data_IF_725443430407
#
_entry.id   IF_725443430407
#
_cell.length_a   1.000
_cell.length_b   1.000
_cell.length_c   1.000
_cell.angle_alpha   90.00
_cell.angle_beta   90.00
_cell.angle_gamma   90.00
#
_symmetry.space_group_name_H-M   'P 1'
#
loop_
_entity.id
_entity.type
_entity.pdbx_description
1 polymer ?
#
# COMPACT_ATOMS: atom_id res chain seq x y z
N UNK A 1 12.38 -22.10 12.32
CA UNK A 1 13.33 -20.70 12.33
C UNK A 1 14.56 -20.46 13.01
N UNK A 2 15.76 -20.12 12.34
CA UNK A 2 17.04 -19.82 13.03
C UNK A 2 16.83 -18.28 14.03
N UNK A 3 17.99 -18.62 14.85
CA UNK A 3 18.10 -17.60 15.76
C UNK A 3 18.38 -16.49 15.02
N UNK A 4 19.07 -16.03 14.35
CA UNK A 4 19.36 -15.14 13.70
C UNK A 4 18.82 -14.77 12.40
N UNK A 5 17.37 -15.07 12.45
CA UNK A 5 15.93 -14.94 11.57
C UNK A 5 15.06 -14.29 12.48
N UNK A 6 15.21 -14.34 13.74
CA UNK A 6 14.32 -13.91 15.03
C UNK A 6 15.17 -12.73 15.18
N UNK A 7 16.64 -12.58 15.04
CA UNK A 7 17.10 -11.25 15.28
C UNK A 7 17.26 -10.33 14.03
N UNK A 8 16.93 -11.08 13.15
CA UNK A 8 16.48 -10.08 11.67
C UNK A 8 15.07 -9.35 11.93
N UNK A 9 14.13 -9.99 12.23
CA UNK A 9 12.75 -10.05 11.85
C UNK A 9 12.76 -9.02 12.95
N UNK A 10 13.14 -9.08 14.50
CA UNK A 10 13.06 -8.13 15.41
C UNK A 10 13.58 -6.49 14.84
N UNK A 11 14.75 -6.74 14.35
CA UNK A 11 15.51 -5.56 13.85
C UNK A 11 14.72 -4.93 12.59
N UNK A 12 13.69 -5.33 11.73
CA UNK A 12 13.41 -4.96 10.82
C UNK A 12 11.91 -4.25 11.13
N UNK A 13 11.66 -4.93 12.31
CA UNK A 13 10.44 -4.26 13.33
C UNK A 13 10.32 -3.01 12.83
N UNK A 14 9.37 -1.91 12.93
CA UNK A 14 9.06 -0.83 12.89
C UNK A 14 8.94 -0.23 14.53
N UNK A 15 8.29 -1.32 15.13
CA UNK A 15 8.56 -0.87 16.98
C UNK A 15 9.67 -1.43 17.48
N UNK A 16 11.13 -1.62 16.44
CA UNK A 16 11.99 -1.87 17.28
C UNK A 16 13.07 -1.53 16.48
N UNK A 17 12.43 -0.74 15.31
CA UNK A 17 13.91 0.38 14.65
C UNK A 17 14.40 1.26 15.61
N UNK A 18 16.11 0.74 15.51
CA UNK A 18 17.01 1.67 16.31
C UNK A 18 17.49 1.24 17.80
N UNK A 19 16.79 -0.03 17.85
CA UNK A 19 16.89 -0.23 19.01
C UNK A 19 18.31 -1.24 19.43
N UNK A 20 19.64 -1.02 20.21
CA UNK A 20 20.37 -1.39 20.29
C UNK A 20 20.53 -3.17 19.98
N UNK A 21 21.89 -3.25 19.33
CA UNK A 21 22.01 -4.93 18.79
C UNK A 21 22.07 -6.08 19.86
N UNK A 22 22.44 -5.49 21.37
CA UNK A 22 22.65 -6.42 22.01
C UNK A 22 21.37 -6.79 22.63
N UNK A 23 20.46 -5.72 22.37
CA UNK A 23 19.09 -6.12 23.21
C UNK A 23 17.77 -6.72 22.07
N UNK A 24 18.16 -6.50 20.79
CA UNK A 24 18.02 -7.29 19.75
C UNK A 24 18.39 -8.85 20.23
N UNK A 25 19.17 -9.06 20.31
CA UNK A 25 19.64 -10.32 20.45
C UNK A 25 19.15 -10.91 22.16
N UNK A 26 19.26 -10.36 23.21
CA UNK A 26 18.70 -10.18 24.25
C UNK A 26 16.77 -10.78 24.22
N UNK A 27 15.96 -10.30 23.14
CA UNK A 27 14.76 -10.31 23.40
C UNK A 27 14.67 -11.69 21.99
N UNK A 28 15.45 -11.83 21.13
CA UNK A 28 15.64 -13.02 20.40
C UNK A 28 15.56 -14.17 21.54
N UNK A 29 16.07 -14.17 22.34
CA UNK A 29 16.71 -15.32 23.24
C UNK A 29 15.41 -15.99 24.33
N UNK A 30 15.19 -14.93 24.17
CA UNK A 30 13.31 -14.51 25.28
C UNK A 30 12.29 -14.56 24.75
N UNK A 31 12.23 -14.77 23.53
CA UNK A 31 10.73 -14.65 22.59
C UNK A 31 10.99 -16.27 22.82
N UNK A 32 9.84 -16.91 22.28
CA UNK A 32 9.51 -18.12 21.95
C UNK A 32 8.49 -17.69 20.19
N UNK A 33 9.26 -19.08 19.24
CA UNK A 33 8.22 -18.84 18.07
C UNK A 33 7.42 -19.91 17.96
N UNK A 34 5.94 -19.16 17.81
CA UNK A 34 4.51 -20.05 17.90
C UNK A 34 3.85 -19.90 16.54
N UNK A 35 3.33 -21.12 15.96
CA UNK A 35 3.01 -21.72 15.08
C UNK A 35 1.61 -21.35 15.29
N UNK A 36 0.82 -20.89 14.21
CA UNK A 36 -0.71 -20.83 14.33
C UNK A 36 -1.44 -21.51 13.22
N UNK A 37 -2.39 -22.30 13.78
CA UNK A 37 -3.33 -22.74 12.81
C UNK A 37 -4.02 -22.00 12.17
N UNK A 38 -5.04 -22.52 10.64
CA UNK A 38 -5.75 -21.50 10.04
C UNK A 38 -6.78 -21.57 11.16
N UNK A 39 -7.77 -20.09 11.65
CA UNK A 39 -8.75 -19.65 13.03
C UNK A 39 -8.46 -19.72 13.76
N UNK A 40 -7.17 -19.76 14.15
CA UNK A 40 -6.01 -19.68 15.67
C UNK A 40 -6.87 -18.30 16.03
N UNK A 41 -7.27 -18.23 17.60
CA UNK A 41 -7.75 -16.82 18.13
C UNK A 41 -6.47 -16.36 18.95
N UNK A 42 -5.86 -15.50 19.16
CA UNK A 42 -4.57 -14.99 19.67
C UNK A 42 -5.74 -14.79 21.02
N UNK A 43 -6.24 -13.45 21.02
CA UNK A 43 -6.98 -13.36 22.19
C UNK A 43 -8.40 -12.45 21.83
N UNK A 44 -8.96 -12.74 23.04
CA UNK A 44 -10.74 -12.16 23.15
C UNK A 44 -10.81 -11.15 23.72
N UNK A 45 -11.70 -9.78 23.81
CA UNK A 45 -12.47 -8.92 24.88
C UNK A 45 -12.52 -10.04 25.80
N UNK A 46 -12.05 -9.24 26.88
CA UNK A 46 -12.54 -9.53 28.23
C UNK A 46 -11.10 -10.03 28.82
N UNK A 47 -10.38 -10.62 28.11
CA UNK A 47 -9.07 -11.38 28.57
C UNK A 47 -7.97 -9.92 29.23
N UNK A 48 -7.13 -10.68 30.19
CA UNK A 48 -5.60 -9.18 30.19
C UNK A 48 -4.36 -10.15 29.39
N UNK A 49 -3.89 -8.80 28.71
CA UNK A 49 -2.62 -9.38 27.81
C UNK A 49 -1.68 -10.29 28.34
N UNK A 50 -1.50 -11.38 27.81
CA UNK A 50 -0.66 -12.53 28.59
C UNK A 50 0.50 -12.56 27.44
N UNK A 51 0.83 -11.84 26.51
CA UNK A 51 2.30 -11.56 25.71
C UNK A 51 2.16 -10.06 24.77
N UNK A 52 3.10 -9.99 24.45
CA UNK A 52 3.84 -9.07 23.17
C UNK A 52 3.54 -10.26 21.92
N UNK A 53 3.15 -10.02 20.85
CA UNK A 53 3.45 -10.46 19.51
C UNK A 53 4.09 -9.94 18.95
N UNK A 54 5.08 -10.43 17.98
CA UNK A 54 5.30 -9.85 16.91
C UNK A 54 5.08 -10.61 15.66
N UNK A 55 4.41 -10.65 14.68
CA UNK A 55 3.98 -11.24 13.86
C UNK A 55 5.40 -11.29 13.02
N UNK A 56 5.57 -12.79 12.23
CA UNK A 56 6.94 -13.14 11.52
C UNK A 56 6.18 -13.48 10.07
N UNK A 57 5.00 -14.63 10.32
CA UNK A 57 4.15 -14.43 8.73
C UNK A 57 2.75 -14.65 9.15
N UNK A 58 2.03 -14.80 7.70
CA UNK A 58 0.32 -14.24 7.82
C UNK A 58 -0.01 -12.85 8.27
N UNK A 59 -1.08 -12.81 8.62
CA UNK A 59 -1.73 -11.73 8.73
C UNK A 59 -2.79 -12.11 10.11
N UNK A 60 -2.76 -10.90 10.90
CA UNK A 60 -3.48 -11.33 11.97
C UNK A 60 -5.04 -10.26 11.51
N UNK A 61 -6.52 -10.87 11.92
CA UNK A 61 -7.26 -9.87 12.04
C UNK A 61 -7.93 -9.64 13.16
N UNK A 62 -7.91 -8.13 13.17
CA UNK A 62 -8.63 -7.65 14.80
C UNK A 62 -9.63 -6.85 14.64
N UNK A 63 -10.77 -7.87 15.32
CA UNK A 63 -12.17 -7.25 15.64
C UNK A 63 -12.50 -6.40 16.46
N UNK A 64 -13.38 -5.77 16.50
CA UNK A 64 -14.26 -5.63 17.52
C UNK A 64 -15.83 -5.22 17.21
N UNK A 65 -16.64 -5.39 18.33
CA UNK A 65 -17.90 -5.42 18.88
C UNK A 65 -18.53 -4.58 18.44
N UNK A 66 -19.05 -3.98 17.51
CA UNK A 66 -19.83 -2.73 17.01
C UNK A 66 -21.04 -2.90 17.89
N UNK A 67 -21.58 -3.56 17.69
CA UNK A 67 -23.10 -3.46 18.61
C UNK A 67 -23.78 -5.42 18.73
N UNK A 68 -24.66 -5.19 19.44
CA UNK A 68 -24.87 -6.55 19.56
C UNK A 68 -25.67 -7.09 18.92
N UNK A 69 -26.23 -6.10 18.11
CA UNK A 69 -27.37 -6.86 16.67
C UNK A 69 -26.09 -7.19 15.28
N UNK A 70 -24.64 -6.06 15.22
CA UNK A 70 -23.70 -6.06 14.27
C UNK A 70 -22.84 -7.21 14.33
N UNK A 71 -22.63 -7.66 15.91
CA UNK A 71 -21.59 -8.60 16.07
C UNK A 71 -20.08 -8.18 16.01
N UNK A 72 -19.18 -8.66 15.30
CA UNK A 72 -17.68 -8.41 15.50
C UNK A 72 -17.11 -8.00 14.09
N UNK A 73 -16.81 -6.87 13.91
CA UNK A 73 -16.41 -6.57 12.35
C UNK A 73 -14.86 -6.17 12.55
N UNK A 74 -14.02 -6.71 11.65
CA UNK A 74 -12.63 -6.26 11.60
C UNK A 74 -12.80 -4.37 11.15
N UNK A 75 -11.18 -4.44 12.47
CA UNK A 75 -11.07 -2.57 12.29
C UNK A 75 -9.40 -2.61 11.94
N UNK A 76 -8.60 -3.93 12.14
CA UNK A 76 -7.24 -3.71 11.43
C UNK A 76 -6.81 -5.13 11.08
N UNK A 77 -5.95 -5.09 10.43
CA UNK A 77 -5.28 -6.62 10.18
C UNK A 77 -3.82 -5.89 10.06
N UNK A 78 -3.05 -7.25 10.43
CA UNK A 78 -1.71 -6.92 11.29
C UNK A 78 -0.75 -7.93 10.44
N UNK A 79 0.46 -7.85 9.75
CA UNK A 79 0.77 -8.15 8.94
C UNK A 79 2.50 -8.62 9.42
N UNK A 80 3.10 -9.54 8.89
CA UNK A 80 4.59 -9.45 9.21
C UNK A 80 5.19 -8.24 9.52
N UNK A 81 6.13 -8.37 10.42
CA UNK A 81 6.92 -7.02 11.18
C UNK A 81 5.87 -6.29 11.67
N UNK A 82 4.91 -6.55 12.08
CA UNK A 82 3.59 -5.69 13.13
C UNK A 82 3.54 -6.45 14.89
N UNK A 83 3.70 -5.47 15.78
CA UNK A 83 4.10 -6.02 16.97
C UNK A 83 2.13 -5.58 17.13
N UNK A 84 1.84 -6.47 18.29
CA UNK A 84 0.15 -6.47 18.52
C UNK A 84 0.64 -6.56 20.48
N UNK A 85 -0.37 -5.39 20.91
CA UNK A 85 -0.54 -5.43 22.41
C UNK A 85 0.44 -4.80 23.06
N UNK A 86 1.46 -4.04 22.51
CA UNK A 86 2.71 -3.31 23.26
C UNK A 86 2.46 -2.23 24.16
N UNK A 87 1.27 -1.57 23.80
CA UNK A 87 0.77 -0.34 25.43
C UNK A 87 -0.14 -1.51 26.29
N UNK A 88 -0.53 -2.40 25.85
CA UNK A 88 -1.56 -3.74 26.80
C UNK A 88 -0.84 -4.01 27.57
N UNK A 89 0.10 -4.87 26.89
CA UNK A 89 0.89 -5.60 27.60
C UNK A 89 1.92 -4.85 29.45
N UNK A 90 2.00 -3.45 28.73
CA UNK A 90 2.37 -3.03 30.05
C UNK A 90 1.80 -2.39 30.72
N UNK A 91 0.25 -1.57 30.55
CA UNK A 91 -1.06 -1.24 31.00
C UNK A 91 -1.40 -2.56 31.62
N UNK A 92 -1.25 -3.61 31.60
CA UNK A 92 -2.56 -5.08 31.90
C UNK A 92 -3.78 -4.64 31.59
N UNK A 93 -4.20 -3.62 31.19
CA UNK A 93 -5.32 -3.50 31.10
C UNK A 93 -6.16 -4.56 29.90
N UNK A 94 -7.66 -4.75 30.42
CA UNK A 94 -8.65 -5.45 29.80
C UNK A 94 -8.32 -5.31 28.34
N UNK A 95 -8.40 -6.49 27.20
CA UNK A 95 -8.34 -6.29 25.58
C UNK A 95 -10.02 -6.08 25.36
N UNK A 96 -9.78 -5.13 24.60
CA UNK A 96 -11.57 -4.89 24.15
C UNK A 96 -11.60 -5.47 22.74
N UNK A 97 -10.86 -6.10 22.27
CA UNK A 97 -10.94 -6.54 20.55
C UNK A 97 -10.85 -7.94 20.43
N UNK A 98 -11.15 -8.73 19.71
CA UNK A 98 -10.78 -10.35 18.91
C UNK A 98 -9.35 -10.05 18.38
N UNK A 99 -8.28 -11.12 18.30
CA UNK A 99 -7.67 -11.15 17.30
C UNK A 99 -7.36 -12.61 16.99
N UNK A 100 -7.28 -12.62 15.60
CA UNK A 100 -7.39 -14.17 14.92
C UNK A 100 -6.15 -14.15 13.92
N UNK A 101 -6.03 -15.38 13.97
CA UNK A 101 -5.25 -16.00 12.45
C UNK A 101 -6.45 -16.51 11.13
N UNK A 102 -6.89 -15.90 10.43
CA UNK A 102 -7.91 -15.98 9.62
C UNK A 102 -7.23 -17.96 8.07
N UNK A 103 -5.87 -17.40 8.00
CA UNK A 103 -5.22 -18.24 7.07
C UNK A 103 -3.92 -19.24 7.92
N UNK A 104 -3.53 -19.03 9.26
CA UNK A 104 -3.19 -19.27 10.13
C UNK A 104 -1.86 -18.09 10.15
N UNK A 105 -0.22 -18.61 10.82
CA UNK A 105 0.52 -17.89 10.79
C UNK A 105 1.80 -18.13 11.38
N UNK A 106 2.64 -17.33 11.64
CA UNK A 106 3.80 -17.75 12.55
C UNK A 106 4.01 -16.33 13.76
N UNK A 107 4.00 -16.36 14.84
CA UNK A 107 4.65 -14.68 16.11
C UNK A 107 6.06 -15.40 17.00
N UNK A 108 6.26 -14.33 16.96
CA UNK A 108 7.49 -13.95 18.08
C UNK A 108 6.68 -13.40 19.21
N UNK A 109 7.01 -14.33 20.19
CA UNK A 109 5.78 -14.06 21.79
C UNK A 109 6.82 -13.86 22.60
N UNK A 110 6.14 -12.91 23.24
CA UNK A 110 6.92 -12.41 24.77
C UNK A 110 5.95 -12.68 26.10
N UNK A 111 6.29 -13.58 26.68
CA UNK A 111 4.89 -13.58 27.76
C UNK A 111 5.10 -12.61 28.42
N UNK A 112 4.47 -12.00 29.11
CA UNK A 112 4.05 -10.73 30.15
C UNK A 112 4.90 -10.98 30.75
N UNK A 113 5.03 -11.50 31.83
CA UNK A 113 6.09 -11.45 33.07
C UNK A 113 7.92 -11.62 32.73
N UNK A 114 8.18 -12.49 31.21
CA UNK A 114 9.46 -12.11 30.61
C UNK A 114 9.65 -10.78 30.26
N UNK A 115 8.73 -10.01 29.38
CA UNK A 115 9.29 -9.11 29.00
C UNK A 115 9.28 -7.60 30.19
N UNK A 116 8.36 -7.82 30.97
CA UNK A 116 8.24 -7.11 31.94
C UNK A 116 9.56 -7.06 33.20
N UNK A 117 9.96 -8.47 32.99
CA UNK A 117 11.20 -8.47 33.97
C UNK A 117 12.30 -7.39 33.23
N UNK A 118 12.91 -7.86 31.78
CA UNK A 118 13.49 -7.40 31.10
C UNK A 118 12.99 -6.03 31.18
N UNK A 119 12.39 -5.33 30.86
CA UNK A 119 12.05 -4.01 30.92
C UNK A 119 12.72 -3.10 32.38
N UNK A 120 12.91 -4.00 33.28
CA UNK A 120 12.88 -3.67 34.62
C UNK A 120 14.30 -3.87 34.61
N UNK A 121 15.02 -4.77 34.02
CA UNK A 121 16.62 -4.76 34.02
C UNK A 121 17.44 -4.17 33.28
N UNK A 122 16.86 -3.92 32.07
CA UNK A 122 17.50 -2.97 30.98
C UNK A 122 16.84 -1.57 30.70
N UNK A 123 17.52 -0.27 31.19
CA UNK A 123 17.28 0.79 31.00
C UNK A 123 17.21 1.28 29.47
N UNK A 124 17.84 0.56 28.66
CA UNK A 124 18.02 1.27 27.24
C UNK A 124 16.80 0.15 26.68
N UNK A 125 16.29 -0.81 26.68
CA UNK A 125 15.48 -1.40 26.35
C UNK A 125 14.01 -0.99 26.85
N UNK A 126 14.05 -0.04 27.88
CA UNK A 126 12.89 0.57 28.60
C UNK A 126 12.93 1.71 27.88
N UNK A 127 13.62 2.40 27.73
CA UNK A 127 13.85 3.69 26.94
C UNK A 127 13.07 3.44 25.69
N UNK A 128 13.86 2.60 24.86
CA UNK A 128 13.20 2.25 23.32
C UNK A 128 12.46 2.22 23.44
N UNK A 129 11.38 1.20 24.58
CA UNK A 129 10.20 0.75 24.59
C UNK A 129 9.10 2.18 24.69
N UNK A 130 9.65 2.94 25.53
CA UNK A 130 8.85 3.96 25.43
C UNK A 130 8.87 5.05 24.24
N UNK A 131 9.76 5.48 23.94
CA UNK A 131 10.26 6.21 23.01
C UNK A 131 9.33 5.69 21.84
N UNK A 132 9.18 4.29 21.23
CA UNK A 132 8.49 3.65 20.68
C UNK A 132 6.79 3.70 20.77
N UNK A 133 6.77 3.68 21.96
CA UNK A 133 4.92 3.78 22.34
C UNK A 133 4.80 5.32 21.86
N UNK A 134 5.90 5.98 22.51
CA UNK A 134 5.35 7.51 22.39
C UNK A 134 5.53 8.17 21.22
N UNK A 135 6.15 7.63 20.14
CA UNK A 135 6.17 7.56 18.73
C UNK A 135 4.97 7.02 17.78
N UNK A 136 4.60 6.08 18.55
CA UNK A 136 2.81 5.27 17.76
C UNK A 136 1.91 6.46 18.31
N UNK A 137 1.93 6.83 19.51
CA UNK A 137 0.95 7.68 20.18
C UNK A 137 0.67 8.98 19.24
N UNK A 138 1.91 9.81 18.69
CA UNK A 138 2.19 11.17 18.48
C UNK A 138 1.64 10.75 16.71
N UNK A 139 1.73 9.90 16.29
CA UNK A 139 1.25 9.53 15.23
C UNK A 139 -0.43 8.94 15.18
N UNK A 140 -0.72 8.32 16.09
CA UNK A 140 -2.23 8.40 16.80
C UNK A 140 -2.98 9.39 17.23
N UNK A 141 -2.15 10.65 17.48
CA UNK A 141 -3.06 11.85 17.78
C UNK A 141 -3.02 12.78 16.77
N UNK A 142 -2.07 12.68 15.87
CA UNK A 142 -2.19 13.30 14.60
C UNK A 142 -2.94 12.99 13.63
N UNK A 143 -3.65 11.77 14.14
CA UNK A 143 -4.81 11.33 13.32
C UNK A 143 -5.88 11.23 13.94
N UNK A 144 -5.91 11.46 15.50
CA UNK A 144 -7.21 11.58 16.20
C UNK A 144 -7.87 12.93 16.17
N UNK A 145 -6.87 14.02 16.01
CA UNK A 145 -7.37 15.41 15.19
C UNK A 145 -8.49 15.07 13.89
N UNK A 146 -8.43 14.13 13.61
CA UNK A 146 -9.32 14.28 12.15
C UNK A 146 -10.20 12.63 12.49
N UNK A 147 -10.69 12.60 13.31
CA UNK A 147 -12.36 11.51 13.11
C UNK A 147 -12.54 10.43 14.28
N UNK A 148 -13.67 10.59 14.69
CA UNK A 148 -14.57 9.73 15.49
C UNK A 148 -15.08 8.55 14.27
N UNK A 149 -14.60 7.86 13.82
CA UNK A 149 -14.95 6.99 12.13
C UNK A 149 -13.72 6.13 12.27
N UNK A 150 -13.99 4.58 11.89
CA UNK A 150 -13.44 3.11 11.84
C UNK A 150 -12.55 3.50 11.14
N UNK A 151 -10.92 3.88 11.59
CA UNK A 151 -9.94 3.69 10.35
C UNK A 151 -9.43 2.08 9.94
N UNK A 152 -9.61 2.06 8.86
CA UNK A 152 -8.75 1.05 8.06
C UNK A 152 -7.41 1.24 7.69
N UNK A 153 -6.69 0.83 8.10
CA UNK A 153 -5.18 1.63 7.61
C UNK A 153 -3.93 0.15 7.08
N UNK A 154 -3.14 0.13 6.72
CA UNK A 154 -1.97 -0.73 6.59
C UNK A 154 -0.97 -0.44 6.08
N UNK A 155 0.37 -1.17 5.50
CA UNK A 155 1.35 -0.72 4.98
C UNK A 155 1.35 -1.60 3.55
N UNK A 156 1.41 -0.86 2.37
CA UNK A 156 0.78 -1.32 0.84
C UNK A 156 1.78 -2.67 0.55
N UNK A 157 2.88 -3.27 1.36
CA UNK A 157 3.99 -4.27 0.40
C UNK A 157 2.93 -4.99 1.14
N UNK A 158 1.99 -4.83 2.11
CA UNK A 158 1.36 -6.15 2.85
C UNK A 158 0.01 -6.40 1.92
N UNK A 159 -0.39 -5.68 1.29
CA UNK A 159 -1.93 -5.71 0.95
C UNK A 159 -1.82 -5.81 -0.23
N UNK A 160 -3.02 -6.38 -1.34
CA UNK A 160 -3.69 -5.73 -2.76
C UNK A 160 -4.44 -4.58 -2.62
N UNK A 161 -4.07 -3.37 -3.03
CA UNK A 161 -5.27 -2.08 -2.92
C UNK A 161 -6.32 -2.16 -3.48
N UNK A 162 -6.50 -3.10 -5.22
CA UNK A 162 -7.98 -3.23 -5.20
C UNK A 162 -8.43 -4.44 -4.06
N UNK A 163 -7.70 -4.99 -3.60
CA UNK A 163 -9.03 -5.91 -2.70
C UNK A 163 -9.80 -5.11 -1.23
N UNK A 164 -8.14 -4.21 -1.19
CA UNK A 164 -8.79 -3.37 0.38
C UNK A 164 -9.81 -2.31 -0.30
N UNK A 165 -9.94 -1.90 -1.33
CA UNK A 165 -10.70 -0.70 -1.88
C UNK A 165 -12.05 -1.62 -2.01
N UNK A 166 -12.17 -2.63 -2.73
CA UNK A 166 -13.42 -3.35 -3.00
C UNK A 166 -13.96 -3.98 -1.58
N UNK A 167 -13.16 -4.43 -0.60
CA UNK A 167 -13.63 -4.48 0.81
C UNK A 167 -14.72 -3.28 1.31
N UNK A 168 -13.97 -2.02 1.34
CA UNK A 168 -14.19 -0.97 1.75
C UNK A 168 -15.25 -1.08 1.12
N UNK A 169 -15.36 -0.59 -0.31
CA UNK A 169 -16.97 -0.42 -1.42
C UNK A 169 -17.92 -1.51 -0.96
N UNK A 170 -17.19 -2.68 -0.81
CA UNK A 170 -18.64 -3.89 -0.56
C UNK A 170 -19.16 -3.36 0.77
N UNK A 171 -18.57 -2.82 1.67
CA UNK A 171 -18.92 -2.84 3.10
C UNK A 171 -20.07 -1.71 3.31
N UNK A 172 -20.44 -0.87 2.43
CA UNK A 172 -21.07 0.14 2.20
C UNK A 172 -20.97 1.42 2.83
N UNK A 173 -19.48 1.53 3.35
CA UNK A 173 -19.08 2.75 3.93
C UNK A 173 -18.91 3.91 2.98
N UNK A 174 -19.19 5.17 3.55
CA UNK A 174 -18.60 6.65 2.63
C UNK A 174 -17.44 6.86 3.85
N UNK A 175 -16.40 7.26 2.95
CA UNK A 175 -14.92 7.93 3.26
C UNK A 175 -14.20 8.32 2.41
N UNK A 176 -12.96 8.48 2.75
CA UNK A 176 -12.03 8.42 1.97
C UNK A 176 -10.94 7.50 2.13
N UNK A 177 -10.28 7.51 0.91
CA UNK A 177 -9.14 6.29 0.76
C UNK A 177 -7.91 6.63 0.39
N UNK A 178 -7.38 7.20 1.59
CA UNK A 178 -6.04 7.90 0.94
C UNK A 178 -4.62 7.07 1.23
N UNK A 179 -3.65 7.09 0.11
CA UNK A 179 -2.78 6.29 -0.42
C UNK A 179 -1.15 7.37 -0.07
N UNK A 180 -0.98 6.92 0.69
CA UNK A 180 0.76 7.82 1.43
C UNK A 180 1.85 7.05 0.69
N UNK A 181 2.96 7.77 0.24
CA UNK A 181 4.25 7.19 0.03
C UNK A 181 4.62 6.75 1.20
N UNK A 182 6.55 6.15 0.76
CA UNK A 182 7.23 5.39 1.83
C UNK A 182 7.71 7.28 3.12
N UNK A 183 7.60 8.24 2.11
CA UNK A 183 7.84 9.11 3.30
C UNK A 183 6.86 9.80 3.68
N UNK A 184 5.52 9.12 3.76
CA UNK A 184 4.39 9.72 4.17
C UNK A 184 3.69 10.98 3.33
N UNK A 185 4.24 11.69 2.45
CA UNK A 185 3.37 12.37 1.53
C UNK A 185 2.08 11.64 0.58
N UNK A 186 1.14 12.55 0.93
CA UNK A 186 -0.40 11.91 -0.09
C UNK A 186 -0.54 11.51 -1.59
N UNK A 187 0.61 10.45 -1.94
CA UNK A 187 0.45 9.85 -3.05
C UNK A 187 -1.04 9.83 -3.96
N UNK A 188 -2.07 9.85 -3.33
CA UNK A 188 -3.16 9.57 -3.87
C UNK A 188 -4.58 9.46 -2.58
N UNK A 189 -5.91 10.22 -3.34
CA UNK A 189 -6.69 9.23 -2.30
C UNK A 189 -8.51 9.32 -3.51
N UNK A 190 -8.85 8.21 -3.18
CA UNK A 190 -9.99 7.65 -3.55
C UNK A 190 -11.41 8.29 -2.72
N UNK A 191 -12.41 8.97 -2.96
CA UNK A 191 -13.66 8.68 -1.93
C UNK A 191 -14.58 7.56 -2.70
N UNK A 192 -15.34 7.15 -1.38
CA UNK A 192 -16.65 6.27 -1.52
C UNK A 192 -17.42 6.20 -0.79
N UNK A 193 -18.67 5.68 -1.52
CA UNK A 193 -19.74 6.10 -0.87
C UNK A 193 -21.03 4.67 -1.78
N UNK A 194 -21.45 4.82 -1.04
CA UNK A 194 -22.22 3.10 -1.07
C UNK A 194 -21.36 2.30 -1.62
N UNK A 195 -22.13 1.76 -2.78
CA UNK A 195 -21.29 0.73 -3.55
C UNK A 195 -20.45 1.24 -4.82
N UNK A 196 -20.08 2.42 -4.65
CA UNK A 196 -19.52 3.58 -5.45
C UNK A 196 -18.57 3.88 -5.35
N UNK A 197 -17.18 4.85 -6.37
CA UNK A 197 -16.62 5.43 -6.09
C UNK A 197 -16.57 6.87 -6.91
N UNK A 198 -16.15 7.84 -5.86
CA UNK A 198 -16.42 9.53 -6.70
C UNK A 198 -15.10 10.05 -6.89
N UNK A 199 -14.91 11.22 -6.04
CA UNK A 199 -13.93 12.18 -6.02
C UNK A 199 -12.14 11.52 -5.84
N UNK A 200 -11.29 11.06 -6.95
CA UNK A 200 -9.97 10.55 -7.00
C UNK A 200 -9.39 11.78 -7.32
N UNK A 201 -8.07 11.21 -6.81
CA UNK A 201 -6.90 12.75 -7.02
C UNK A 201 -5.31 11.59 -6.66
N UNK A 202 -4.72 12.07 -7.74
CA UNK A 202 -3.39 11.28 -7.81
C UNK A 202 -2.27 12.25 -8.27
N UNK A 203 -1.16 12.65 -7.49
CA UNK A 203 -0.30 14.07 -7.79
C UNK A 203 -1.61 15.08 -8.93
N UNK A 204 -1.33 15.73 -9.83
CA UNK A 204 -1.74 16.30 -10.62
C UNK A 204 -2.86 15.54 -11.59
N UNK A 205 -3.41 13.96 -11.55
CA UNK A 205 -4.22 13.87 -12.17
C UNK A 205 -5.51 13.72 -11.15
N UNK A 206 -6.60 13.07 -11.84
CA UNK A 206 -8.06 13.52 -11.47
C UNK A 206 -8.96 12.54 -11.68
N UNK A 207 -10.06 11.99 -11.22
CA UNK A 207 -10.93 10.74 -11.69
C UNK A 207 -10.76 9.89 -11.84
N UNK A 208 -10.70 9.60 -13.50
CA UNK A 208 -10.75 8.39 -13.83
C UNK A 208 -9.36 7.37 -13.63
N UNK A 209 -8.06 9.08 -14.49
CA UNK A 209 -7.04 8.90 -14.77
C UNK A 209 -5.67 8.75 -13.33
N UNK A 210 -6.49 9.35 -12.46
CA UNK A 210 -5.90 9.35 -10.83
C UNK A 210 -6.34 7.65 -10.75
N UNK A 211 -7.62 7.11 -10.67
CA UNK A 211 -7.45 5.87 -10.42
C UNK A 211 -6.84 4.60 -11.32
N UNK A 212 -6.65 4.79 -12.27
CA UNK A 212 -6.01 4.18 -13.03
C UNK A 212 -3.96 4.55 -12.51
N UNK A 213 -4.20 5.16 -12.17
CA UNK A 213 -2.67 5.50 -11.72
C UNK A 213 -2.23 4.88 -9.99
N UNK A 214 -3.13 5.25 -9.23
CA UNK A 214 -3.21 4.46 -8.38
C UNK A 214 -3.22 2.67 -8.29
N UNK A 215 -4.32 2.41 -9.20
CA UNK A 215 -4.41 1.08 -9.23
C UNK A 215 -3.37 0.35 -9.69
N UNK A 216 -2.92 0.90 -11.29
CA UNK A 216 -1.91 0.01 -12.12
C UNK A 216 -0.12 0.24 -11.36
N UNK A 217 -0.26 1.61 -10.46
CA UNK A 217 1.44 1.88 -10.13
C UNK A 217 1.47 2.61 -9.18
N UNK A 218 0.66 1.68 -8.13
CA UNK A 218 0.52 1.78 -6.32
C UNK A 218 2.21 2.34 -6.12
N UNK A 219 2.73 3.07 -4.94
CA UNK A 219 3.92 3.17 -4.82
C UNK A 219 4.38 1.95 -3.99
N UNK A 220 5.21 1.35 -4.42
CA UNK A 220 6.12 0.23 -3.97
C UNK A 220 6.28 -0.11 -2.16
N UNK A 221 6.07 1.13 -1.86
CA UNK A 221 6.18 1.59 -0.35
C UNK A 221 5.29 2.68 0.24
N UNK A 222 4.65 2.18 1.43
CA UNK A 222 4.13 3.20 1.58
C UNK A 222 2.55 3.02 2.72
N UNK A 223 2.15 3.51 2.90
CA UNK A 223 0.81 3.47 3.83
C UNK A 223 -0.58 3.47 3.08
N UNK A 224 -1.45 3.16 3.58
CA UNK A 224 -3.23 3.72 2.84
C UNK A 224 -3.89 3.82 4.40
N UNK A 225 -4.87 4.62 4.36
CA UNK A 225 -5.73 4.49 5.28
C UNK A 225 -7.17 4.87 4.77
N UNK A 226 -7.96 4.50 5.12
CA UNK A 226 -9.58 4.74 5.00
C UNK A 226 -9.96 5.69 6.37
N UNK A 227 -10.50 6.84 5.69
CA UNK A 227 -11.36 7.22 6.82
C UNK A 227 -12.56 7.39 6.62
N UNK A 228 -13.72 6.97 7.39
CA UNK A 228 -15.29 7.50 7.37
C UNK A 228 -15.60 8.68 7.45
N UNK A 229 -16.35 9.62 6.71
CA UNK A 229 -16.87 10.62 6.73
C UNK A 229 -18.71 10.32 6.27
N UNK A 230 -18.84 11.39 6.84
CA UNK A 230 -20.48 11.85 6.80
C UNK A 230 -20.46 11.72 5.52
N UNK A 231 -21.32 11.26 4.91
CA UNK A 231 -22.08 10.95 3.48
C UNK A 231 -22.18 12.72 2.85
N UNK A 232 -21.42 13.29 1.78
CA UNK A 232 -21.17 14.19 1.12
C UNK A 232 -23.03 14.32 0.38
N UNK A 233 -23.43 15.09 0.73
CA UNK A 233 -25.18 15.94 0.17
C UNK A 233 -25.33 15.79 -1.36
N UNK A 234 -23.92 15.74 -1.37
CA UNK A 234 -24.20 15.46 -3.70
C UNK A 234 -23.67 14.41 -4.19
N UNK A 235 -24.47 13.75 -4.65
CA UNK A 235 -24.10 12.49 -4.91
C UNK A 235 -23.57 12.31 -6.43
N UNK A 236 -23.48 13.47 -6.70
CA UNK A 236 -22.96 13.64 -8.50
C UNK A 236 -21.57 13.29 -8.77
N UNK A 237 -21.49 12.19 -9.98
CA UNK A 237 -19.61 12.06 -10.03
C UNK A 237 -19.50 10.53 -9.60
N UNK A 238 -20.45 9.95 -8.87
CA UNK A 238 -20.20 8.29 -8.10
C UNK A 238 -20.15 7.61 -9.57
N UNK A 239 -19.40 6.69 -9.22
CA UNK A 239 -19.15 5.54 -10.75
C UNK A 239 -18.93 4.12 -10.02
N UNK A 240 -19.87 2.89 -10.36
CA UNK A 240 -19.20 1.64 -10.03
C UNK A 240 -18.05 1.28 -9.65
N UNK A 241 -17.18 1.09 -9.08
CA UNK A 241 -15.91 0.29 -8.92
C UNK A 241 -15.47 -0.67 -9.90
N UNK A 242 -16.10 -2.08 -10.02
CA UNK A 242 -15.59 -2.92 -10.63
C UNK A 242 -15.41 -2.43 -12.14
N UNK A 243 -15.86 -1.76 -13.41
CA UNK A 243 -15.28 -1.56 -14.56
C UNK A 243 -13.82 -0.96 -14.50
N UNK A 244 -14.01 -0.14 -13.45
CA UNK A 244 -12.34 0.54 -13.51
C UNK A 244 -11.23 -0.35 -12.99
N UNK A 245 -11.52 -1.25 -11.52
CA UNK A 245 -10.68 -2.23 -11.64
C UNK A 245 -10.61 -3.27 -12.50
N UNK A 246 -10.98 -3.35 -13.35
CA UNK A 246 -10.74 -4.47 -14.93
C UNK A 246 -10.31 -3.77 -15.63
N UNK A 247 -10.25 -2.28 -16.04
CA UNK A 247 -9.88 -2.12 -16.54
C UNK A 247 -8.26 -1.77 -16.26
N UNK A 248 -8.11 -1.27 -14.68
CA UNK A 248 -6.46 -1.24 -14.61
C UNK A 248 -5.90 -2.30 -14.23
N UNK A 249 -6.29 -3.54 -13.87
CA UNK A 249 -5.46 -4.67 -14.04
C UNK A 249 -5.11 -4.97 -15.30
N UNK A 250 -6.12 -4.40 -16.72
CA UNK A 250 -5.46 -4.43 -18.02
C UNK A 250 -4.61 -3.62 -18.22
N UNK A 251 -4.45 -2.68 -17.93
CA UNK A 251 -3.49 -1.72 -18.04
C UNK A 251 -2.29 -1.99 -17.22
N UNK A 252 -2.50 -2.92 -16.07
CA UNK A 252 -1.23 -2.90 -15.00
C UNK A 252 -0.52 -4.01 -15.72
N UNK A 253 -1.15 -4.68 -16.76
CA UNK A 253 -0.67 -6.48 -17.10
C UNK A 253 0.03 -5.95 -18.28
N UNK A 254 -0.78 -5.31 -19.31
CA UNK A 254 0.01 -4.78 -20.79
C UNK A 254 0.92 -3.80 -20.25
N UNK A 255 1.09 -3.04 -19.61
CA UNK A 255 2.21 -2.04 -19.12
C UNK A 255 3.49 -2.80 -18.79
N UNK A 256 3.17 -3.49 -17.75
CA UNK A 256 4.37 -4.28 -17.29
C UNK A 256 5.28 -4.85 -18.28
N UNK A 257 4.85 -5.49 -19.17
CA UNK A 257 5.13 -5.62 -20.62
C UNK A 257 6.25 -4.96 -20.97
N UNK A 258 5.50 -3.66 -21.64
CA UNK A 258 5.99 -2.29 -22.35
C UNK A 258 7.53 -1.72 -21.90
N UNK A 259 7.05 -1.73 -20.42
CA UNK A 259 8.08 -1.04 -19.81
C UNK A 259 9.26 -1.60 -19.40
N UNK A 260 9.14 -2.75 -19.69
CA UNK A 260 10.28 -3.92 -19.59
C UNK A 260 11.50 -4.11 -20.99
N UNK A 261 10.48 -3.80 -21.91
CA UNK A 261 11.05 -3.46 -23.19
C UNK A 261 11.11 -2.30 -23.96
N UNK A 262 10.43 -1.01 -23.52
CA UNK A 262 11.09 0.15 -23.64
C UNK A 262 11.83 0.89 -22.28
N UNK A 263 12.56 1.62 -22.17
CA UNK A 263 12.90 2.15 -21.18
C UNK A 263 12.61 3.41 -21.01
N UNK A 264 12.13 4.29 -20.09
CA UNK A 264 11.26 5.22 -20.11
C UNK A 264 12.08 6.53 -20.04
N UNK A 265 12.79 6.25 -20.24
CA UNK A 265 14.45 7.98 -20.69
C UNK A 265 14.37 7.01 -22.35
N UNK A 266 13.85 5.90 -23.01
CA UNK A 266 14.45 6.00 -24.29
C UNK A 266 13.75 7.23 -25.11
N UNK A 267 14.73 7.88 -25.94
CA UNK A 267 14.50 9.23 -26.75
C UNK A 267 13.42 8.55 -27.90
N UNK A 268 12.24 9.25 -27.74
CA UNK A 268 10.96 9.14 -28.95
C UNK A 268 10.98 9.92 -29.43
N UNK A 269 10.80 10.09 -30.75
CA UNK A 269 10.63 10.82 -31.64
C UNK A 269 9.61 10.58 -33.12
N UNK A 270 9.08 11.64 -33.47
CA UNK A 270 7.71 11.07 -34.51
C UNK A 270 8.45 10.88 -36.10
N UNK A 271 8.10 9.61 -36.56
CA UNK A 271 8.09 9.23 -37.78
C UNK A 271 8.10 9.95 -39.26
N UNK A 272 7.16 10.90 -39.23
CA UNK A 272 6.60 11.61 -39.75
C UNK A 272 6.27 12.79 -39.55
N UNK A 273 5.99 14.20 -40.47
CA UNK A 273 5.75 15.31 -39.89
C UNK A 273 4.10 15.31 -39.97
N UNK A 274 3.49 14.62 -40.19
CA UNK A 274 1.93 14.74 -39.96
C UNK A 274 1.64 13.33 -39.04
N UNK A 275 0.56 13.30 -38.12
CA UNK A 275 -0.12 12.40 -37.57
C UNK A 275 -0.75 11.49 -38.62
N UNK A 276 -0.75 10.43 -38.92
CA UNK A 276 -1.72 9.14 -39.24
C UNK A 276 -2.31 8.14 -38.59
N UNK A 277 -2.84 8.20 -37.47
CA UNK A 277 -3.71 7.15 -36.60
C UNK A 277 -4.21 6.35 -36.98
N UNK A 278 -4.72 5.48 -37.20
CA UNK A 278 -5.76 4.03 -37.39
C UNK A 278 -6.04 3.03 -36.52
N UNK A 279 -5.63 3.48 -35.22
CA UNK A 279 -5.56 2.66 -33.96
C UNK A 279 -6.15 2.60 -33.15
N UNK A 280 -6.62 1.84 -32.07
CA UNK A 280 -8.03 1.59 -31.03
C UNK A 280 -7.12 2.52 -29.39
N UNK A 281 -6.71 3.24 -29.21
CA UNK A 281 -6.36 3.81 -28.32
C UNK A 281 -7.63 5.42 -28.60
N UNK A 282 -7.23 5.70 -27.50
CA UNK A 282 -7.59 7.33 -27.59
C UNK A 282 -7.38 8.73 -28.24
N UNK A 283 -7.71 8.79 -29.92
CA UNK A 283 -6.71 9.50 -30.67
C UNK A 283 -6.29 10.83 -29.61
N UNK A 284 -7.23 11.56 -28.58
CA UNK A 284 -6.49 12.67 -27.93
C UNK A 284 -5.60 12.58 -27.02
N UNK A 285 -5.27 11.24 -26.79
CA UNK A 285 -3.97 11.32 -25.59
C UNK A 285 -2.79 10.44 -27.05
N UNK A 286 -3.20 9.81 -28.02
CA UNK A 286 -2.06 10.16 -29.10
C UNK A 286 -2.00 11.04 -29.49
N UNK A 287 -2.59 12.00 -30.21
CA UNK A 287 -2.53 13.60 -30.63
C UNK A 287 -1.81 14.83 -30.23
N UNK A 288 -2.09 13.96 -28.59
CA UNK A 288 -0.50 15.04 -27.60
C UNK A 288 0.24 14.38 -27.61
N UNK A 289 0.46 12.89 -27.60
CA UNK A 289 1.38 12.65 -27.60
C UNK A 289 2.61 13.15 -28.70
N UNK A 290 2.50 12.67 -29.82
CA UNK A 290 2.88 13.14 -31.10
C UNK A 290 3.06 14.57 -31.03
N UNK A 291 1.98 15.23 -31.06
CA UNK A 291 2.48 16.62 -30.34
C UNK A 291 3.67 17.49 -29.45
N UNK A 292 3.71 16.28 -28.68
CA UNK A 292 4.92 16.89 -27.25
C UNK A 292 6.22 16.37 -28.20
N UNK A 293 6.32 15.62 -29.25
CA UNK A 293 7.36 14.80 -29.47
C UNK A 293 7.81 15.14 -30.41
N UNK A 294 6.85 15.91 -31.48
CA UNK A 294 7.13 17.10 -32.41
C UNK A 294 7.62 18.50 -32.12
N UNK A 295 7.36 18.67 -30.70
CA UNK A 295 8.32 20.14 -30.18
C UNK A 295 9.49 19.66 -29.51
N UNK A 296 9.61 18.44 -29.03
CA UNK A 296 10.42 18.14 -28.32
C UNK A 296 10.83 16.42 -27.91
N UNK A 297 11.79 15.68 -28.78
CA UNK A 297 11.98 14.62 -28.24
C UNK A 297 12.06 14.07 -27.11
N UNK A 298 11.62 13.08 -26.38
CA UNK A 298 11.90 12.76 -24.99
C UNK A 298 11.26 11.28 -24.98
N UNK A 299 11.46 11.05 -23.49
CA UNK A 299 10.94 9.35 -22.71
C UNK A 299 9.83 9.43 -22.56
N UNK A 300 9.01 8.43 -22.85
CA UNK A 300 7.98 8.28 -22.02
C UNK A 300 7.28 8.47 -20.86
N UNK A 301 8.25 8.45 -19.82
CA UNK A 301 8.05 8.57 -18.63
C UNK A 301 7.95 10.08 -18.73
N UNK A 302 9.11 11.30 -19.58
CA UNK A 302 8.78 12.56 -19.22
C UNK A 302 7.01 12.87 -19.70
N UNK A 303 6.69 12.31 -21.09
CA UNK A 303 5.77 12.26 -21.49
C UNK A 303 4.47 12.09 -20.30
N UNK A 304 4.41 11.36 -19.87
CA UNK A 304 3.69 10.15 -18.51
C UNK A 304 3.78 11.44 -17.52
N UNK A 305 5.06 12.46 -16.71
CA UNK A 305 4.85 13.57 -16.06
C UNK A 305 4.27 14.21 -16.63
N UNK A 306 4.22 14.70 -18.05
CA UNK A 306 3.49 16.51 -18.43
C UNK A 306 1.84 15.66 -18.82
N UNK A 307 1.72 14.93 -19.51
CA UNK A 307 0.19 14.52 -20.04
C UNK A 307 -0.54 14.55 -19.01
N UNK A 308 -1.96 14.73 -19.17
CA UNK A 308 -3.38 14.71 -18.01
C UNK A 308 -3.38 13.40 -18.27
N UNK A 309 -2.96 12.27 -18.47
CA UNK A 309 -3.14 10.51 -18.17
C UNK A 309 -2.17 9.76 -17.33
N UNK A 310 -2.79 8.85 -16.76
CA UNK A 310 -1.74 7.37 -16.38
C UNK A 310 -0.77 7.44 -16.66
N UNK A 311 0.29 6.67 -15.91
CA UNK A 311 1.72 6.59 -17.04
C UNK A 311 1.38 5.33 -17.63
N UNK A 312 0.34 4.24 -17.12
CA UNK A 312 0.49 2.93 -17.81
C UNK A 312 -0.67 3.31 -19.74
N UNK A 313 -1.49 4.40 -19.56
CA UNK A 313 -1.36 4.77 -20.61
C UNK A 313 -1.31 5.06 -21.53
N UNK A 314 -0.42 6.15 -20.95
CA UNK A 314 0.89 6.90 -22.17
C UNK A 314 1.76 5.71 -22.67
N UNK A 315 2.19 4.87 -21.59
CA UNK A 315 3.02 3.93 -21.94
C UNK A 315 2.30 2.67 -23.00
N UNK A 316 1.08 2.59 -22.94
CA UNK A 316 0.61 1.89 -23.80
C UNK A 316 0.33 2.74 -25.45
N UNK A 317 0.25 3.76 -25.39
CA UNK A 317 -0.17 4.44 -26.49
C UNK A 317 1.19 4.72 -27.08
N UNK A 318 2.12 4.98 -26.53
CA UNK A 318 3.80 4.93 -27.32
C UNK A 318 3.63 3.49 -27.83
N UNK A 319 3.72 2.79 -26.80
CA UNK A 319 3.67 1.11 -27.52
C UNK A 319 3.02 0.99 -29.46
N UNK A 320 1.20 1.52 -29.15
CA UNK A 320 0.96 1.57 -30.07
C UNK A 320 1.20 1.87 -31.27
N UNK A 321 1.81 3.12 -31.19
CA UNK A 321 2.70 4.40 -31.65
C UNK A 321 3.48 3.85 -32.42
N UNK A 322 4.69 3.21 -31.53
CA UNK A 322 5.78 2.28 -32.53
C UNK A 322 5.68 0.84 -32.91
N UNK A 323 4.57 -0.06 -32.64
CA UNK A 323 3.70 -0.81 -34.04
C UNK A 323 3.10 -0.37 -34.97
N UNK A 324 2.42 0.65 -34.94
CA UNK A 324 2.32 1.38 -36.13
C UNK A 324 3.02 2.19 -36.79
N UNK A 325 4.51 2.42 -36.37
CA UNK A 325 5.09 3.09 -37.16
C UNK A 325 5.47 4.57 -37.03
N UNK A 326 4.13 4.85 -35.85
CA UNK A 326 3.97 6.58 -36.30
C UNK A 326 4.79 7.14 -35.43
N UNK A 327 5.63 7.08 -34.55
CA UNK A 327 7.26 7.11 -33.49
C UNK A 327 8.16 5.64 -33.44
N UNK A 328 9.21 6.67 -33.54
CA UNK A 328 10.50 5.75 -33.31
C UNK A 328 11.24 6.00 -32.32
N UNK A 329 12.08 4.61 -31.86
CA UNK A 329 13.01 4.75 -30.52
C UNK A 329 14.20 5.86 -31.11
N UNK A 330 14.94 6.93 -30.97
CA UNK A 330 16.33 7.24 -31.76
C UNK A 330 17.17 6.35 -31.08
N UNK A 331 18.33 5.83 -32.70
CA UNK A 331 18.72 4.95 -32.46
C UNK A 331 20.73 5.50 -32.03
N UNK A 332 20.34 7.13 -31.67
CA UNK A 332 21.86 6.66 -30.54
C UNK A 332 21.71 6.64 -29.01
N UNK A 333 20.36 6.03 -28.48
CA UNK A 333 20.21 5.83 -27.18
C UNK A 333 20.90 4.12 -27.40
N UNK A 334 22.02 3.97 -26.52
CA UNK A 334 22.84 2.99 -25.39
C UNK A 334 22.16 2.63 -25.06
N UNK A 335 21.58 1.72 -25.05
CA UNK A 335 20.71 1.11 -24.02
C UNK A 335 21.69 0.61 -22.78
N UNK A 336 21.55 0.62 -20.84
CA UNK A 336 22.02 0.55 -20.18
C UNK A 336 22.46 -0.67 -20.21
N UNK A 337 23.75 -1.53 -19.77
CA UNK A 337 24.09 -2.82 -19.80
C UNK A 337 22.99 -3.83 -18.86
N UNK A 338 22.54 -4.60 -20.30
CA UNK A 338 21.33 -5.67 -19.47
C UNK A 338 19.91 -5.37 -19.66
N UNK A 339 19.72 -4.33 -20.87
CA UNK A 339 18.56 -4.50 -21.43
C UNK A 339 18.45 -5.78 -22.66
N UNK A 340 17.17 -5.76 -23.01
CA UNK A 340 16.84 -6.79 -23.67
C UNK A 340 16.79 -5.72 -25.27
N UNK A 341 17.81 -5.77 -26.24
CA UNK A 341 17.84 -5.60 -27.49
C UNK A 341 16.90 -5.81 -28.65
N UNK A 342 15.70 -4.63 -28.75
CA UNK A 342 14.57 -4.92 -29.60
C UNK A 342 15.40 -5.39 -30.93
N UNK A 343 14.87 -6.80 -31.35
CA UNK A 343 15.28 -7.07 -32.31
C UNK A 343 14.18 -7.27 -32.68
N UNK A 344 13.22 -6.51 -34.19
CA UNK A 344 12.94 -6.69 -35.20
C UNK A 344 11.58 -6.04 -34.86
N UNK A 345 10.81 -5.17 -34.45
CA UNK A 345 9.66 -4.03 -35.13
C UNK A 345 10.15 -3.68 -36.30
#
# INVERSE_FOLDING_TARGET
MLFDDMVKAIRESPFFHGMPSHEQVTLARLGAVDVHAPGTVLFRPGEVPAALYLVLDGVVEISREESIELGMRPVAYMSAGSTILESKVITGSVLTSLAQFPEGGVTLTWPRPVLLRQLYSSQDLALHYLQSLARRLEGTIVNLGANEGSNLGGRLEHFDLPAILQTVVDSGGAGVLEILDADGLNFGAIHTQKNNIGRMHCGRLKGREAFLQIMAAPPKRGTFRFSSLAAPQDDTGFQPLRPLLIEAARIQDEFAHFAVTVPADAILQPSSRQLVWGGGNDSQLVEQIWHQLSVEPCGWGELAEILPFSHGQVGLAVRDMLLAGVVNVDRSYEAPPGGVRLRGI
#
